data_IF_695384017760
#
_entry.id   IF_695384017760
#
_cell.length_a   1.000
_cell.length_b   1.000
_cell.length_c   1.000
_cell.angle_alpha   90.00
_cell.angle_beta   90.00
_cell.angle_gamma   90.00
#
_symmetry.space_group_name_H-M   'P 1'
#
loop_
_entity.id
_entity.type
_entity.pdbx_description
1 polymer ?
#
# COMPACT_ATOMS: atom_id res chain seq x y z
N UNK A 1 -45.27 -64.67 33.56
CA UNK A 1 -44.76 -62.82 33.24
C UNK A 1 -43.21 -63.04 33.51
N UNK A 2 -42.39 -62.33 32.39
CA UNK A 2 -40.99 -62.74 33.16
C UNK A 2 -40.88 -61.23 32.73
N UNK A 3 -40.33 -60.76 33.55
CA UNK A 3 -39.54 -58.65 33.33
C UNK A 3 -38.18 -59.17 32.84
N UNK A 4 -38.05 -58.52 32.16
CA UNK A 4 -36.79 -58.22 31.65
C UNK A 4 -36.23 -56.83 31.85
N UNK A 5 -35.35 -56.55 32.42
CA UNK A 5 -34.44 -55.35 33.24
C UNK A 5 -33.99 -55.00 32.24
N UNK A 6 -33.48 -53.78 31.72
CA UNK A 6 -32.37 -53.36 30.22
C UNK A 6 -31.63 -52.48 31.32
N UNK A 7 -30.43 -52.93 31.83
CA UNK A 7 -29.34 -52.14 32.47
C UNK A 7 -28.51 -51.12 31.74
N UNK A 8 -29.08 -50.09 31.22
CA UNK A 8 -28.29 -49.10 30.52
C UNK A 8 -26.71 -48.44 31.11
N UNK A 9 -25.89 -48.89 30.14
CA UNK A 9 -24.54 -48.25 30.47
C UNK A 9 -24.52 -46.69 30.35
N UNK A 10 -24.30 -45.95 31.10
CA UNK A 10 -23.55 -44.57 30.96
C UNK A 10 -22.11 -44.70 30.83
N UNK A 11 -21.80 -44.73 28.93
CA UNK A 11 -20.34 -44.29 29.32
C UNK A 11 -20.13 -42.87 29.09
N UNK A 12 -19.38 -42.53 30.13
CA UNK A 12 -18.55 -41.40 30.36
C UNK A 12 -17.57 -40.79 29.72
N UNK A 13 -17.70 -40.19 28.75
CA UNK A 13 -16.45 -39.97 27.38
C UNK A 13 -15.88 -38.65 27.77
N UNK A 14 -14.72 -38.70 28.74
CA UNK A 14 -13.84 -37.24 29.35
C UNK A 14 -13.49 -36.48 28.09
N UNK A 15 -14.66 -35.40 28.14
CA UNK A 15 -14.06 -34.62 27.39
C UNK A 15 -12.54 -34.16 27.30
N UNK A 16 -11.83 -34.31 26.29
CA UNK A 16 -10.75 -33.34 25.93
C UNK A 16 -11.17 -32.18 25.90
N UNK A 17 -10.66 -31.11 26.47
CA UNK A 17 -10.84 -29.57 26.28
C UNK A 17 -9.16 -29.39 25.66
N UNK A 18 -8.79 -29.39 24.30
CA UNK A 18 -7.43 -29.25 24.14
C UNK A 18 -7.97 -27.55 24.10
N UNK A 19 -6.97 -26.71 24.93
CA UNK A 19 -6.74 -25.31 24.88
C UNK A 19 -5.83 -25.49 23.35
N UNK A 20 -6.30 -24.83 22.40
CA UNK A 20 -5.15 -24.55 21.44
C UNK A 20 -4.11 -23.36 22.01
N UNK A 21 -2.73 -23.63 22.52
CA UNK A 21 -2.23 -23.31 22.54
C UNK A 21 -2.12 -22.00 21.61
N UNK A 22 -2.34 -20.71 21.61
CA UNK A 22 -2.39 -19.61 20.83
C UNK A 22 -0.80 -19.77 20.26
N UNK A 23 -0.26 -19.98 19.21
CA UNK A 23 1.35 -20.17 18.48
C UNK A 23 1.53 -19.01 18.98
N UNK A 24 3.03 -18.70 19.54
CA UNK A 24 3.89 -17.50 20.08
C UNK A 24 3.94 -16.67 18.52
N UNK A 25 3.27 -15.17 18.55
CA UNK A 25 2.93 -14.69 17.10
C UNK A 25 4.78 -14.25 17.25
N UNK A 26 4.80 -14.30 16.41
CA UNK A 26 6.71 -14.19 15.41
C UNK A 26 6.28 -12.77 15.45
N UNK A 27 7.07 -11.63 15.95
CA UNK A 27 6.92 -9.87 14.88
C UNK A 27 7.37 -9.81 13.84
N UNK A 28 7.11 -9.25 12.59
CA UNK A 28 7.63 -9.03 11.55
C UNK A 28 9.27 -8.90 11.50
N UNK A 29 9.49 -9.04 10.38
CA UNK A 29 11.21 -8.50 10.58
C UNK A 29 11.51 -7.39 9.18
N UNK A 30 12.13 -6.67 10.06
CA UNK A 30 12.39 -5.10 9.48
C UNK A 30 14.06 -5.09 8.93
N UNK A 31 14.16 -5.10 7.67
CA UNK A 31 13.38 -4.74 6.70
C UNK A 31 11.85 -6.00 6.68
N UNK A 32 10.60 -5.03 6.74
CA UNK A 32 9.33 -6.29 6.10
C UNK A 32 9.75 -6.81 4.80
N UNK A 33 10.40 -6.60 3.80
CA UNK A 33 10.89 -6.88 2.44
C UNK A 33 11.63 -6.02 2.15
N UNK A 34 12.81 -6.53 1.22
CA UNK A 34 13.24 -6.03 0.31
C UNK A 34 13.63 -6.62 -0.84
N UNK A 35 13.39 -6.07 -1.86
CA UNK A 35 13.04 -6.79 -3.12
C UNK A 35 14.59 -7.09 -3.88
N UNK A 36 14.63 -8.90 -4.23
CA UNK A 36 15.64 -9.23 -4.53
C UNK A 36 16.51 -9.01 -6.14
N UNK A 37 15.29 -8.21 -6.59
CA UNK A 37 16.17 -7.86 -8.19
C UNK A 37 17.02 -6.82 -8.24
N UNK A 38 16.16 -5.58 -7.66
CA UNK A 38 16.60 -4.08 -8.06
C UNK A 38 16.99 -3.52 -6.52
N UNK A 39 16.45 -4.20 -5.51
CA UNK A 39 16.40 -3.61 -4.22
C UNK A 39 15.91 -2.46 -3.76
N UNK A 40 14.59 -2.04 -4.96
CA UNK A 40 14.39 -1.03 -4.78
C UNK A 40 12.41 -0.97 -4.63
N UNK A 41 12.06 -1.69 -4.06
CA UNK A 41 10.80 -1.52 -3.46
C UNK A 41 10.19 -0.03 -2.87
N UNK A 42 9.02 -0.14 -3.15
CA UNK A 42 8.74 1.50 -2.95
C UNK A 42 7.37 1.39 -3.24
N UNK A 43 6.17 2.48 -2.70
CA UNK A 43 4.87 2.43 -3.32
C UNK A 43 4.04 1.45 -3.01
N UNK A 44 4.05 0.73 -1.48
CA UNK A 44 3.09 -0.68 -1.46
C UNK A 44 1.96 -0.32 -1.76
N UNK A 45 1.20 -1.39 -2.12
CA UNK A 45 0.20 -2.16 -1.83
C UNK A 45 -0.12 -3.60 -2.01
N UNK A 46 -1.35 -3.37 -0.63
CA UNK A 46 -1.29 -4.66 -0.12
C UNK A 46 -2.69 -5.35 -0.11
N UNK A 47 -3.48 -6.84 -1.01
CA UNK A 47 -4.15 -7.20 -1.17
C UNK A 47 -4.24 -8.49 -1.31
N UNK A 48 -5.55 -9.15 -0.43
CA UNK A 48 -6.06 -10.50 -0.61
C UNK A 48 -6.22 -10.48 -1.78
N UNK A 49 -5.16 -11.76 -2.01
CA UNK A 49 -6.17 -12.66 -3.27
C UNK A 49 -6.56 -14.14 -3.05
N UNK A 50 -8.05 -13.88 -3.46
CA UNK A 50 -8.99 -14.82 -2.73
C UNK A 50 -8.56 -15.69 -3.35
N UNK A 51 -8.25 -16.23 -4.64
CA UNK A 51 -7.31 -17.62 -5.34
C UNK A 51 -6.67 -17.96 -4.81
N UNK A 52 -5.22 -17.12 -4.80
CA UNK A 52 -4.03 -17.83 -4.14
C UNK A 52 -4.13 -17.91 -3.12
N UNK A 53 -4.99 -17.87 -1.82
CA UNK A 53 -5.57 -17.86 -0.40
C UNK A 53 -3.80 -17.12 -0.10
N UNK A 54 -3.54 -16.06 -0.06
CA UNK A 54 -2.19 -15.47 0.27
C UNK A 54 -2.44 -13.33 0.00
N UNK A 55 -1.62 -12.98 1.09
CA UNK A 55 -1.43 -11.66 0.87
C UNK A 55 -0.66 -11.25 -0.45
N UNK A 56 -0.59 -10.18 -1.48
CA UNK A 56 -0.18 -9.85 -2.33
C UNK A 56 0.31 -8.47 -2.25
N UNK A 57 1.64 -8.18 -1.95
CA UNK A 57 2.03 -7.04 -2.34
C UNK A 57 2.83 -6.37 -3.72
N UNK A 58 1.96 -5.48 -4.26
CA UNK A 58 2.62 -4.89 -5.10
C UNK A 58 3.03 -3.54 -4.99
N UNK A 59 4.51 -3.09 -5.38
CA UNK A 59 5.47 -2.22 -5.51
C UNK A 59 5.81 -2.06 -6.60
N UNK A 60 6.21 -0.42 -6.88
CA UNK A 60 6.99 0.28 -7.54
C UNK A 60 8.68 -0.53 -7.94
N UNK A 61 8.70 -1.32 -8.46
CA UNK A 61 10.24 -1.44 -8.98
C UNK A 61 11.50 -0.63 -9.16
N UNK A 62 11.52 0.24 -8.21
CA UNK A 62 12.92 1.17 -8.67
C UNK A 62 13.72 0.06 -8.80
N UNK A 63 14.62 0.79 -10.10
CA UNK A 63 16.36 0.09 -10.56
C UNK A 63 17.64 0.69 -9.70
N UNK A 64 17.42 0.29 -8.76
CA UNK A 64 18.16 0.64 -7.79
C UNK A 64 19.70 0.12 -7.93
N UNK A 65 20.09 -0.97 -8.44
CA UNK A 65 20.84 -1.25 -8.31
C UNK A 65 21.59 -1.27 -9.92
N UNK A 66 21.05 -0.07 -10.67
CA UNK A 66 21.46 0.10 -12.34
C UNK A 66 22.61 0.89 -11.93
N UNK A 67 23.87 1.13 -12.13
CA UNK A 67 24.76 1.24 -12.28
C UNK A 67 24.96 2.42 -13.75
N UNK A 68 24.55 1.76 -14.80
CA UNK A 68 23.93 2.76 -15.88
C UNK A 68 23.74 4.34 -15.67
N UNK A 69 22.42 4.25 -14.09
CA UNK A 69 21.67 5.01 -14.49
C UNK A 69 22.09 6.11 -13.97
N UNK A 70 21.33 7.46 -15.06
CA UNK A 70 21.40 9.14 -14.74
C UNK A 70 20.68 9.82 -13.99
N UNK A 71 20.80 10.76 -13.59
CA UNK A 71 19.88 11.44 -12.58
C UNK A 71 18.75 10.76 -11.85
N UNK A 72 17.35 10.45 -12.54
CA UNK A 72 16.29 9.71 -12.28
C UNK A 72 16.08 8.37 -12.64
N UNK A 73 16.87 8.18 -13.85
CA UNK A 73 16.65 6.95 -14.60
C UNK A 73 16.12 5.69 -13.81
N UNK A 74 16.87 5.77 -12.85
CA UNK A 74 16.78 4.56 -12.10
C UNK A 74 15.05 4.53 -11.40
N UNK A 75 14.69 5.32 -10.91
CA UNK A 75 13.03 5.67 -10.88
C UNK A 75 11.98 5.03 -12.08
N UNK A 76 13.20 5.62 -13.24
CA UNK A 76 12.10 5.32 -14.53
C UNK A 76 12.22 3.67 -15.15
N UNK A 77 11.51 2.83 -16.12
CA UNK A 77 11.67 1.66 -16.64
C UNK A 77 11.19 1.00 -15.56
N UNK A 78 10.42 1.32 -14.80
CA UNK A 78 10.22 0.36 -13.46
C UNK A 78 8.69 -0.38 -14.06
N UNK A 79 8.99 -1.84 -13.69
CA UNK A 79 7.44 -2.43 -13.68
C UNK A 79 7.14 -2.97 -12.18
N UNK A 80 5.74 -3.24 -12.37
CA UNK A 80 5.38 -3.60 -10.35
C UNK A 80 5.54 -4.67 -10.20
N UNK A 81 6.42 -4.98 -8.92
CA UNK A 81 6.88 -5.87 -8.82
C UNK A 81 5.71 -6.30 -7.77
N UNK A 82 5.63 -7.83 -7.35
CA UNK A 82 4.83 -8.88 -6.75
C UNK A 82 5.40 -9.56 -5.73
N UNK A 83 5.28 -9.14 -4.07
CA UNK A 83 5.92 -10.27 -3.22
C UNK A 83 4.33 -10.95 -2.61
N UNK A 84 4.56 -12.47 -2.39
CA UNK A 84 3.27 -12.92 -1.63
C UNK A 84 3.71 -13.26 -0.14
N UNK A 85 2.74 -13.33 0.60
CA UNK A 85 2.79 -13.67 2.65
C UNK A 85 1.30 -14.74 2.22
N UNK A 86 1.39 -15.72 2.88
CA UNK A 86 0.15 -16.42 3.70
C UNK A 86 0.13 -15.80 5.17
N UNK A 87 1.37 -15.05 5.81
CA UNK A 87 0.76 -14.60 7.47
C UNK A 87 0.30 -13.14 7.15
N UNK A 88 1.46 -12.54 6.18
CA UNK A 88 1.23 -11.09 6.35
C UNK A 88 3.29 -10.74 6.80
N UNK A 89 3.64 -11.74 7.62
CA UNK A 89 5.54 -11.82 8.11
C UNK A 89 6.31 -11.68 6.92
N UNK A 90 5.81 -12.83 6.63
CA UNK A 90 7.25 -13.46 5.98
C UNK A 90 6.39 -13.51 4.17
N UNK A 91 7.31 -12.24 3.75
CA UNK A 91 7.31 -11.91 1.97
C UNK A 91 8.37 -12.64 1.50
N UNK A 92 7.81 -13.30 0.41
CA UNK A 92 9.02 -13.89 -0.79
C UNK A 92 8.50 -13.10 -1.93
N UNK A 93 9.28 -12.81 -2.49
CA UNK A 93 9.59 -12.31 -4.24
C UNK A 93 8.69 -13.44 -5.08
N UNK A 94 7.67 -12.79 -5.81
CA UNK A 94 6.62 -13.59 -6.63
C UNK A 94 7.19 -13.68 -8.13
N UNK A 95 7.60 -11.84 -8.18
CA UNK A 95 7.87 -12.22 -10.31
C UNK A 95 7.38 -10.34 -10.10
N UNK A 96 6.84 -9.86 -11.14
CA UNK A 96 6.54 -9.14 -12.13
C UNK A 96 4.71 -8.88 -12.48
N UNK A 97 3.65 -7.73 -12.34
CA UNK A 97 2.85 -7.87 -12.88
C UNK A 97 2.70 -8.09 -14.41
N UNK A 98 1.93 -8.54 -14.97
CA UNK A 98 1.60 -8.90 -16.25
C UNK A 98 1.07 -8.00 -16.84
N UNK A 99 1.60 -6.29 -17.41
CA UNK A 99 0.12 -5.38 -17.66
C UNK A 99 0.83 -5.32 -18.94
N UNK A 100 -0.73 -5.44 -20.10
CA UNK A 100 -0.70 -5.30 -21.17
C UNK A 100 -1.21 -3.84 -21.99
N UNK A 101 -0.22 -3.13 -21.76
CA UNK A 101 -0.51 -1.62 -21.65
C UNK A 101 1.26 -1.05 -22.08
N UNK A 102 1.76 -1.09 -23.14
CA UNK A 102 2.93 -0.89 -23.68
C UNK A 102 2.89 -0.07 -25.18
N UNK A 103 2.10 1.35 -24.90
CA UNK A 103 2.08 2.12 -25.95
C UNK A 103 3.77 2.62 -26.83
N UNK A 104 4.44 2.70 -26.03
CA UNK A 104 5.90 3.62 -26.17
C UNK A 104 7.07 2.05 -25.82
N UNK A 105 8.07 2.21 -26.56
CA UNK A 105 9.26 1.30 -26.28
C UNK A 105 9.53 1.48 -24.98
N UNK A 106 9.54 2.26 -24.31
CA UNK A 106 10.27 2.29 -23.22
C UNK A 106 9.23 3.23 -22.42
N UNK A 107 8.65 2.46 -21.33
CA UNK A 107 7.69 2.52 -20.40
C UNK A 107 8.09 2.45 -18.99
N UNK A 108 7.33 3.40 -17.96
CA UNK A 108 7.41 3.04 -16.15
C UNK A 108 5.95 3.23 -16.01
N UNK A 109 5.72 1.93 -14.55
CA UNK A 109 4.94 1.80 -13.85
C UNK A 109 5.35 2.29 -12.68
N UNK A 110 4.13 3.14 -11.64
CA UNK A 110 4.51 3.65 -10.38
C UNK A 110 3.02 3.50 -9.49
N UNK A 111 3.45 3.33 -8.15
CA UNK A 111 2.55 3.43 -7.44
C UNK A 111 0.71 2.80 -7.81
N UNK A 112 1.12 1.53 -8.00
CA UNK A 112 -0.25 0.85 -8.01
C UNK A 112 -1.44 0.70 -6.87
N UNK A 113 -2.22 1.24 -7.63
CA UNK A 113 -3.39 1.00 -6.55
C UNK A 113 -4.67 0.83 -6.34
N UNK A 114 -5.11 -0.40 -5.99
CA UNK A 114 -6.03 -2.27 -6.12
C UNK A 114 -7.40 -1.91 -5.35
N UNK A 115 -8.64 -1.94 -6.07
CA UNK A 115 -9.63 -2.29 -5.31
C UNK A 115 -10.35 -3.46 -5.94
N UNK A 116 -10.66 -4.19 -5.25
CA UNK A 116 -12.07 -4.79 -5.43
C UNK A 116 -13.26 -4.49 -5.56
N UNK A 117 -13.70 -5.00 -6.51
CA UNK A 117 -15.67 -5.15 -6.77
C UNK A 117 -16.05 -5.94 -7.55
N UNK A 118 -17.37 -6.86 -6.72
CA UNK A 118 -17.52 -7.56 -7.53
C UNK A 118 -16.79 -8.80 -8.15
N UNK A 119 -16.00 -9.16 -7.85
CA UNK A 119 -14.96 -10.38 -7.94
C UNK A 119 -14.29 -10.05 -9.30
N UNK A 120 -14.07 -8.43 -9.36
CA UNK A 120 -12.64 -8.03 -10.28
C UNK A 120 -12.21 -6.90 -9.56
N UNK A 121 -10.69 -7.10 -9.94
CA UNK A 121 -9.51 -6.24 -9.49
C UNK A 121 -9.86 -4.86 -10.28
N UNK A 122 -9.96 -4.15 -9.55
CA UNK A 122 -9.22 -2.59 -10.90
C UNK A 122 -7.76 -2.20 -10.08
N UNK A 123 -7.14 -1.91 -10.71
CA UNK A 123 -5.60 -1.15 -10.44
C UNK A 123 -5.22 0.20 -10.97
N UNK A 124 -5.84 1.03 -10.38
CA UNK A 124 -5.05 2.94 -10.97
C UNK A 124 -3.65 2.98 -10.90
N UNK A 125 -2.92 2.90 -12.18
CA UNK A 125 -1.78 2.92 -12.09
C UNK A 125 -0.78 4.39 -12.84
N UNK A 126 0.06 4.68 -12.12
CA UNK A 126 0.47 6.28 -12.86
C UNK A 126 1.57 5.24 -13.93
N UNK A 127 1.29 5.63 -14.88
CA UNK A 127 2.03 5.38 -16.07
C UNK A 127 2.77 6.71 -17.09
N UNK A 128 4.33 6.88 -17.29
CA UNK A 128 4.93 7.61 -17.76
C UNK A 128 5.62 6.82 -19.10
N UNK A 129 5.67 8.04 -20.45
CA UNK A 129 5.53 7.37 -21.52
C UNK A 129 7.21 7.38 -22.06
N UNK A 130 7.90 6.40 -21.09
CA UNK A 130 9.50 6.28 -21.15
C UNK A 130 10.16 6.43 -20.30
N UNK A 131 12.03 6.07 -19.98
CA UNK A 131 12.30 6.23 -19.40
C UNK A 131 13.35 7.57 -19.60
N UNK A 132 13.37 8.57 -18.54
CA UNK A 132 14.01 9.80 -18.28
C UNK A 132 15.11 10.27 -17.35
N UNK A 133 15.90 11.31 -17.77
CA UNK A 133 16.94 11.69 -16.07
C UNK A 133 16.33 12.82 -15.47
N UNK A 134 14.76 13.50 -15.80
CA UNK A 134 14.49 14.33 -15.21
C UNK A 134 12.76 14.57 -14.61
N UNK A 135 12.26 15.46 -14.08
CA UNK A 135 10.87 15.30 -13.86
C UNK A 135 9.92 15.73 -14.99
N UNK A 136 10.31 16.27 -16.38
CA UNK A 136 9.38 17.08 -17.18
C UNK A 136 8.67 16.73 -18.01
N UNK A 137 8.27 14.95 -18.06
CA UNK A 137 7.44 14.39 -18.76
C UNK A 137 6.19 14.47 -18.24
N UNK A 138 5.59 13.77 -19.32
CA UNK A 138 3.73 13.57 -19.36
C UNK A 138 3.81 12.71 -17.89
N UNK A 139 2.53 11.97 -17.52
CA UNK A 139 2.46 11.06 -16.60
C UNK A 139 0.98 10.93 -16.25
N UNK A 140 0.51 10.01 -16.66
CA UNK A 140 -1.16 10.03 -16.26
C UNK A 140 -1.38 8.97 -15.61
N UNK A 141 -2.59 8.64 -15.33
CA UNK A 141 -3.53 7.66 -14.28
C UNK A 141 -3.99 6.67 -15.59
N UNK A 142 -3.14 5.10 -15.59
CA UNK A 142 -4.19 4.14 -16.20
C UNK A 142 -5.21 3.55 -15.87
N UNK A 143 -6.22 2.64 -16.47
CA UNK A 143 -7.03 2.09 -15.15
C UNK A 143 -6.41 0.41 -15.97
N UNK A 144 -6.92 -0.27 -14.92
CA UNK A 144 -6.43 -1.82 -15.68
C UNK A 144 -7.41 -2.55 -14.93
N UNK A 145 -7.42 -4.05 -15.45
CA UNK A 145 -9.02 -5.26 -14.53
C UNK A 145 -7.85 -6.11 -14.50
N UNK A 146 -8.27 -7.00 -13.80
CA UNK A 146 -7.96 -8.10 -13.19
C UNK A 146 -8.59 -9.28 -12.45
N UNK A 147 -8.69 -10.66 -13.09
CA UNK A 147 -9.37 -11.93 -12.50
C UNK A 147 -8.24 -12.34 -11.40
N UNK A 148 -7.04 -12.16 -11.60
CA UNK A 148 -6.63 -13.15 -10.37
C UNK A 148 -5.46 -12.58 -9.87
N UNK A 149 -5.06 -11.45 -10.21
CA UNK A 149 -4.23 -10.35 -9.70
C UNK A 149 -2.75 -10.10 -10.27
N UNK A 150 -2.82 -11.12 -11.18
CA UNK A 150 -1.17 -11.29 -11.97
C UNK A 150 -1.29 -10.55 -13.51
N UNK A 151 -2.32 -11.29 -14.30
CA UNK A 151 -2.60 -10.81 -15.56
C UNK A 151 -3.26 -9.40 -15.58
N UNK A 152 -3.19 -8.57 -16.00
CA UNK A 152 -3.38 -6.84 -15.96
C UNK A 152 -3.91 -6.64 -17.74
N UNK A 153 -5.25 -6.61 -17.73
CA UNK A 153 -6.04 -5.99 -19.07
C UNK A 153 -6.23 -4.12 -18.62
N UNK A 154 -5.67 -3.46 -20.13
CA UNK A 154 -5.89 -1.83 -19.71
C UNK A 154 -7.35 -1.63 -20.58
N UNK A 155 -8.06 -0.99 -19.85
CA UNK A 155 -9.48 -0.52 -19.96
C UNK A 155 -8.73 0.84 -20.41
N UNK A 156 -8.53 2.30 -19.92
CA UNK A 156 -8.34 3.18 -20.31
C UNK A 156 -7.54 4.00 -20.03
N UNK A 157 -6.73 5.04 -19.91
CA UNK A 157 -6.75 6.27 -19.13
C UNK A 157 -7.19 6.90 -19.02
N UNK A 158 -7.70 7.21 -17.86
CA UNK A 158 -7.83 7.69 -16.53
C UNK A 158 -8.16 9.62 -17.06
N UNK A 159 -9.08 10.47 -17.27
CA UNK A 159 -9.40 11.16 -17.81
C UNK A 159 -9.53 12.33 -16.76
N UNK A 160 -8.45 12.83 -16.00
CA UNK A 160 -8.25 14.02 -14.62
C UNK A 160 -8.18 14.88 -15.54
N UNK A 161 -7.61 15.85 -14.19
CA UNK A 161 -7.97 17.43 -14.68
C UNK A 161 -6.23 17.84 -15.51
N UNK A 162 -5.10 17.01 -15.56
CA UNK A 162 -4.06 17.71 -16.42
C UNK A 162 -3.31 15.95 -16.56
N UNK A 163 -2.52 15.93 -17.96
CA UNK A 163 -1.83 14.96 -17.79
C UNK A 163 -0.46 14.76 -17.26
N UNK A 164 -0.60 15.39 -15.88
CA UNK A 164 0.67 15.19 -14.93
C UNK A 164 0.20 15.06 -13.41
N UNK A 165 -0.03 13.77 -12.80
CA UNK A 165 -0.97 13.39 -11.82
C UNK A 165 -0.69 12.40 -12.23
N UNK A 166 -0.17 11.76 -10.63
CA UNK A 166 0.22 10.43 -10.40
C UNK A 166 -0.31 9.76 -8.67
N UNK A 167 -0.02 8.72 -8.23
CA UNK A 167 -0.69 8.34 -7.42
C UNK A 167 -1.55 8.08 -6.91
N UNK A 168 -2.71 7.35 -7.22
CA UNK A 168 -4.03 7.32 -7.14
C UNK A 168 -4.58 6.46 -5.86
N UNK A 169 -5.25 6.85 -5.29
CA UNK A 169 -5.72 6.30 -4.12
C UNK A 169 -7.77 6.23 -4.37
N UNK A 170 -8.47 4.91 -4.38
CA UNK A 170 -9.53 4.48 -4.87
C UNK A 170 -10.06 3.59 -3.40
N UNK A 171 -11.55 4.47 -3.13
CA UNK A 171 -12.20 3.95 -1.94
C UNK A 171 -13.87 4.28 -2.36
N UNK A 172 -14.26 2.90 -1.58
CA UNK A 172 -15.78 2.84 -2.19
C UNK A 172 -16.71 3.64 -1.06
N UNK A 173 -17.70 4.56 -1.40
CA UNK A 173 -18.24 5.92 -0.46
C UNK A 173 -19.40 4.94 -0.13
N UNK A 174 -20.24 5.60 0.94
CA UNK A 174 -21.29 4.97 1.64
C UNK A 174 -22.24 4.38 0.63
N UNK A 175 -22.52 5.47 -0.09
CA UNK A 175 -23.53 5.33 -1.38
C UNK A 175 -23.21 4.49 -2.47
N UNK A 176 -22.44 3.53 -2.38
CA UNK A 176 -21.82 2.66 -2.83
C UNK A 176 -21.14 2.82 -4.33
N UNK A 177 -21.06 4.14 -4.33
CA UNK A 177 -20.40 4.86 -5.47
C UNK A 177 -18.85 5.03 -4.99
N UNK A 178 -17.60 5.31 -6.07
CA UNK A 178 -16.44 5.22 -5.48
C UNK A 178 -15.81 7.01 -5.69
N UNK A 179 -14.68 7.02 -4.80
CA UNK A 179 -13.65 8.01 -4.80
C UNK A 179 -12.56 7.83 -5.66
N UNK A 180 -11.45 8.26 -6.04
CA UNK A 180 -10.00 8.36 -6.63
C UNK A 180 -10.04 9.22 -5.73
N UNK A 181 -8.66 9.83 -5.10
CA UNK A 181 -7.83 10.53 -4.62
C UNK A 181 -6.02 10.32 -5.39
N UNK A 182 -6.05 11.51 -5.71
CA UNK A 182 -4.26 11.55 -6.71
C UNK A 182 -3.99 13.05 -6.42
N UNK A 183 -2.78 12.92 -6.65
CA UNK A 183 -1.30 14.12 -6.74
C UNK A 183 -1.60 14.82 -7.89
N UNK A 184 -2.03 15.83 -8.01
CA UNK A 184 -1.78 16.92 -9.30
C UNK A 184 -0.64 17.92 -8.95
N UNK A 185 0.15 17.20 -10.55
CA UNK A 185 1.79 18.11 -10.07
C UNK A 185 2.41 19.36 -10.27
N UNK A 186 1.11 19.91 -11.26
CA UNK A 186 1.02 21.04 -11.99
C UNK A 186 0.58 22.39 -10.90
N UNK A 187 -0.21 21.62 -9.68
CA UNK A 187 -0.76 22.48 -8.68
C UNK A 187 -0.13 22.21 -7.82
N UNK A 188 1.33 22.35 -7.91
CA UNK A 188 1.75 22.89 -6.62
C UNK A 188 1.95 21.25 -5.46
N UNK A 189 1.60 20.35 -6.55
CA UNK A 189 1.37 18.57 -5.31
C UNK A 189 0.20 18.86 -4.63
N UNK A 190 -0.73 19.82 -5.26
CA UNK A 190 -1.86 19.31 -4.24
C UNK A 190 -2.29 18.02 -4.50
N UNK A 191 -3.03 17.35 -2.99
CA UNK A 191 -4.08 16.56 -3.76
C UNK A 191 -5.61 16.76 -3.86
N UNK A 192 -5.93 16.26 -5.20
CA UNK A 192 -7.04 15.83 -5.83
C UNK A 192 -7.93 14.84 -5.70
N UNK A 193 -9.60 15.32 -5.95
CA UNK A 193 -10.08 14.18 -6.37
C UNK A 193 -11.24 14.34 -7.19
N UNK A 194 -11.51 12.09 -8.05
CA UNK A 194 -12.49 12.31 -8.86
C UNK A 194 -13.42 11.11 -8.30
N UNK A 195 -14.84 11.09 -8.76
CA UNK A 195 -15.99 10.49 -8.25
C UNK A 195 -16.24 9.68 -9.70
N UNK A 196 -16.46 8.42 -9.05
CA UNK A 196 -17.31 7.24 -10.04
C UNK A 196 -18.14 6.64 -9.77
N UNK A 197 -18.67 6.05 -10.86
CA UNK A 197 -20.27 4.97 -10.11
C UNK A 197 -19.75 3.63 -10.83
N UNK A 198 -18.76 3.85 -11.53
CA UNK A 198 -18.69 2.20 -12.29
C UNK A 198 -17.47 1.80 -12.05
N UNK A 199 -16.36 2.25 -11.66
CA UNK A 199 -14.99 2.38 -11.42
C UNK A 199 -14.16 2.23 -12.96
N UNK A 200 -15.42 2.87 -13.82
CA UNK A 200 -14.87 3.30 -15.27
C UNK A 200 -14.40 4.56 -15.91
N UNK A 201 -15.61 5.24 -15.48
CA UNK A 201 -16.17 6.73 -15.65
C UNK A 201 -15.61 7.82 -14.63
N UNK A 202 -14.57 8.38 -14.56
CA UNK A 202 -13.92 9.44 -13.42
C UNK A 202 -14.34 10.72 -14.26
N UNK A 203 -14.75 11.77 -12.59
CA UNK A 203 -15.48 13.37 -13.21
C UNK A 203 -14.62 13.66 -11.64
N UNK A 204 -13.21 14.64 -12.43
CA UNK A 204 -12.64 15.73 -11.68
C UNK A 204 -13.72 16.20 -10.74
N UNK A 205 -12.58 16.73 -9.07
CA UNK A 205 -14.06 17.36 -8.84
C UNK A 205 -12.82 18.51 -7.95
N UNK A 206 -11.89 18.55 -8.20
CA UNK A 206 -10.81 19.41 -7.62
C UNK A 206 -10.11 18.94 -6.70
N UNK A 207 -9.67 19.84 -5.82
CA UNK A 207 -8.67 19.96 -4.38
C UNK A 207 -9.65 18.92 -3.42
N UNK A 208 -9.14 18.24 -3.00
CA UNK A 208 -9.28 17.21 -1.90
C UNK A 208 -8.52 18.24 -0.27
N UNK A 209 -7.52 18.22 -0.34
CA UNK A 209 -6.28 19.59 0.51
C UNK A 209 -5.85 20.01 0.05
N UNK A 210 -5.34 21.28 0.87
CA UNK A 210 -4.43 22.18 -0.03
C UNK A 210 -3.62 22.67 0.89
N UNK A 211 -3.48 22.36 2.17
CA UNK A 211 -2.43 23.06 3.55
C UNK A 211 -1.25 22.26 2.66
N UNK A 212 -0.99 21.32 2.54
CA UNK A 212 1.04 20.86 2.15
C UNK A 212 0.78 20.54 0.69
N UNK A 213 2.03 20.73 -0.09
CA UNK A 213 1.84 19.34 -1.08
C UNK A 213 2.88 18.18 -0.48
N UNK A 214 2.08 17.03 -1.73
CA UNK A 214 2.91 15.80 -1.03
C UNK A 214 1.46 14.32 -2.68
N UNK A 215 2.18 13.31 -2.18
CA UNK A 215 1.82 12.55 -2.89
C UNK A 215 1.37 11.05 -1.92
N UNK A 216 1.32 9.91 -2.72
CA UNK A 216 0.77 8.59 -2.17
C UNK A 216 -0.33 9.12 -0.88
N UNK A 217 -1.70 9.37 -1.80
CA UNK A 217 -3.01 9.93 -0.55
C UNK A 217 -3.25 8.36 -0.29
N UNK A 218 -3.24 7.90 0.84
CA UNK A 218 -3.73 6.50 1.16
C UNK A 218 -5.24 6.85 1.92
N UNK A 219 -6.43 6.30 1.83
CA UNK A 219 -7.98 6.92 2.48
C UNK A 219 -8.57 5.17 3.03
N UNK A 220 -8.67 5.09 4.57
CA UNK A 220 -8.98 4.00 4.67
C UNK A 220 -10.48 4.53 6.02
N UNK A 221 -10.76 3.16 6.47
CA UNK A 221 -11.78 3.49 7.55
C UNK A 221 -11.58 2.76 8.61
N UNK A 222 -11.46 3.48 9.91
CA UNK A 222 -10.82 2.42 11.08
C UNK A 222 -11.05 3.49 12.29
N UNK A 223 -11.79 2.90 13.90
CA UNK A 223 -12.22 3.63 14.81
C UNK A 223 -13.86 4.70 14.49
N UNK A 224 -14.54 4.27 13.54
CA UNK A 224 -15.68 4.61 13.11
C UNK A 224 -15.32 6.05 12.25
N UNK A 225 -14.14 6.21 11.46
CA UNK A 225 -13.41 7.86 11.00
C UNK A 225 -12.93 7.05 9.57
N UNK A 226 -12.75 8.41 8.99
CA UNK A 226 -12.04 7.66 7.70
C UNK A 226 -10.68 8.77 7.68
N UNK A 227 -9.98 7.92 7.56
CA UNK A 227 -8.46 8.38 7.34
C UNK A 227 -7.71 8.59 6.18
N UNK A 228 -6.78 9.83 6.11
CA UNK A 228 -5.88 9.88 4.90
C UNK A 228 -4.63 9.78 5.24
N UNK A 229 -3.51 9.38 4.43
CA UNK A 229 -2.37 9.33 4.61
C UNK A 229 -1.84 10.20 3.59
N UNK A 230 -0.63 11.27 3.74
CA UNK A 230 0.22 11.89 2.59
C UNK A 230 1.25 11.55 2.70
N UNK A 231 2.34 11.15 1.51
CA UNK A 231 4.24 11.76 1.88
C UNK A 231 3.70 13.10 1.73
N UNK A 232 4.51 14.09 2.57
CA UNK A 232 4.46 15.06 2.20
C UNK A 232 6.54 15.22 2.10
N UNK A 233 6.75 14.27 1.79
CA UNK A 233 8.37 14.09 2.07
C UNK A 233 9.31 14.56 3.12
N UNK A 234 8.43 14.68 4.24
CA UNK A 234 8.82 15.00 5.69
C UNK A 234 8.22 13.87 6.67
N UNK A 235 8.78 12.30 6.04
CA UNK A 235 7.47 11.61 7.02
C UNK A 235 5.72 11.75 6.37
N UNK A 236 4.65 11.18 7.00
CA UNK A 236 3.30 10.36 6.20
C UNK A 236 2.15 11.50 6.92
N UNK A 237 1.92 12.99 6.56
CA UNK A 237 0.80 13.55 6.87
C UNK A 237 -0.55 12.69 7.13
N UNK A 238 -0.85 13.05 8.42
CA UNK A 238 -2.23 12.10 8.66
C UNK A 238 -3.67 13.42 8.65
N UNK A 239 -4.71 12.60 8.16
CA UNK A 239 -6.05 13.59 7.81
C UNK A 239 -7.24 12.81 8.72
N UNK A 240 -8.15 13.28 9.25
CA UNK A 240 -9.29 12.80 9.09
C UNK A 240 -10.67 12.99 8.61
N UNK A 241 -11.61 12.54 8.29
CA UNK A 241 -12.78 12.91 7.70
C UNK A 241 -13.96 12.13 8.49
N UNK A 242 -15.19 12.52 8.47
CA UNK A 242 -17.04 11.83 8.96
C UNK A 242 -17.12 11.87 7.39
N UNK A 243 -16.94 12.32 6.52
CA UNK A 243 -17.79 12.63 5.02
C UNK A 243 -16.72 12.16 3.66
N UNK A 244 -15.56 12.26 3.94
CA UNK A 244 -14.73 12.05 2.79
C UNK A 244 -14.83 12.88 2.08
N UNK A 245 -15.20 14.18 2.58
CA UNK A 245 -14.64 15.34 1.95
C UNK A 245 -14.21 16.57 2.64
N UNK A 246 -14.51 16.51 3.70
CA UNK A 246 -13.69 17.35 4.61
C UNK A 246 -12.91 17.31 5.56
N UNK A 247 -12.05 17.02 5.04
CA UNK A 247 -10.36 16.71 5.96
C UNK A 247 -9.62 17.58 6.73
N UNK A 248 -9.30 17.14 8.38
CA UNK A 248 -9.13 17.89 8.81
C UNK A 248 -7.45 17.31 9.31
N UNK A 249 -6.32 18.08 9.01
CA UNK A 249 -5.01 17.37 9.22
C UNK A 249 -4.55 17.76 11.08
N UNK A 250 -4.10 16.72 11.30
CA UNK A 250 -3.14 16.37 12.12
C UNK A 250 -1.92 17.49 12.49
N UNK A 251 -1.99 17.90 13.14
CA UNK A 251 -0.23 18.49 14.14
C UNK A 251 0.29 17.85 13.30
N UNK A 252 1.33 16.38 13.73
CA UNK A 252 1.89 15.51 14.40
C UNK A 252 2.06 14.74 12.80
N UNK A 253 3.25 14.30 12.24
CA UNK A 253 2.95 13.14 11.02
C UNK A 253 3.80 12.27 11.75
N UNK A 254 3.30 10.44 10.75
CA UNK A 254 3.93 9.48 11.05
C UNK A 254 5.27 9.56 10.37
N UNK A 255 6.16 8.85 11.10
CA UNK A 255 7.90 8.04 10.25
C UNK A 255 8.27 9.38 9.98
N UNK A 256 8.21 10.34 10.91
CA UNK A 256 9.03 11.95 10.29
C UNK A 256 10.51 11.53 10.84
N UNK A 257 10.40 10.74 11.50
CA UNK A 257 11.66 10.79 12.19
C UNK A 257 12.78 9.54 12.08
N UNK A 258 13.67 9.29 11.97
CA UNK A 258 14.52 8.18 11.52
C UNK A 258 14.29 6.74 12.94
N UNK A 259 13.74 5.65 12.47
CA UNK A 259 14.26 4.89 13.11
C UNK A 259 15.67 4.27 13.94
N UNK A 260 15.80 3.23 14.89
CA UNK A 260 16.67 2.61 15.44
C UNK A 260 16.62 1.39 14.10
N UNK A 261 16.15 0.92 13.52
CA UNK A 261 16.45 -0.46 12.90
C UNK A 261 17.28 -0.09 11.83
N UNK A 262 18.48 -0.77 11.17
CA UNK A 262 19.54 -0.92 10.21
C UNK A 262 18.88 -0.18 9.13
N UNK A 263 18.11 -0.71 8.47
CA UNK A 263 17.46 -0.33 6.77
C UNK A 263 16.22 0.90 7.60
N UNK A 264 15.78 1.33 8.59
CA UNK A 264 14.35 2.59 9.37
C UNK A 264 15.79 3.46 9.31
N UNK A 265 16.90 3.93 9.22
CA UNK A 265 17.40 5.54 9.71
C UNK A 265 17.16 6.59 8.98
N UNK A 266 15.36 6.59 8.29
CA UNK A 266 15.42 7.66 7.25
C UNK A 266 13.86 7.76 7.26
N UNK A 267 13.39 8.74 6.77
CA UNK A 267 11.71 9.15 7.19
C UNK A 267 10.91 7.78 6.06
N UNK A 268 9.92 7.63 6.42
CA UNK A 268 8.85 7.35 5.98
C UNK A 268 8.44 7.47 4.56
N UNK A 269 8.16 6.86 3.59
CA UNK A 269 7.38 7.69 1.92
C UNK A 269 6.45 6.79 1.86
N UNK A 270 5.93 7.09 0.54
CA UNK A 270 4.85 6.46 0.30
C UNK A 270 4.05 5.52 1.08
N UNK A 271 3.04 4.91 1.49
CA UNK A 271 3.04 3.85 2.15
C UNK A 271 1.43 3.09 1.60
N UNK A 272 1.28 2.01 2.57
CA UNK A 272 -0.70 1.89 2.31
C UNK A 272 -0.81 1.14 3.98
N UNK A 273 -2.15 1.29 4.04
CA UNK A 273 -2.78 0.92 5.64
C UNK A 273 -3.67 -0.24 5.23
N UNK A 274 -3.34 -1.34 6.43
CA UNK A 274 -4.23 -2.32 6.10
C UNK A 274 -5.12 -2.59 7.63
N UNK A 275 -6.51 -2.37 7.63
CA UNK A 275 -6.77 -2.48 8.87
C UNK A 275 -7.78 -4.02 8.73
N UNK A 276 -7.24 -4.94 9.77
CA UNK A 276 -7.47 -5.89 10.06
C UNK A 276 -7.48 -6.68 11.58
N UNK A 277 -8.76 -7.20 11.90
CA UNK A 277 -9.29 -7.65 13.10
C UNK A 277 -9.19 -6.45 14.48
N UNK A 278 -9.40 -5.25 14.02
CA UNK A 278 -9.62 -4.17 14.24
C UNK A 278 -8.66 -3.41 14.81
N UNK A 279 -7.78 -3.75 14.04
CA UNK A 279 -6.27 -2.93 14.27
C UNK A 279 -5.65 -2.40 12.87
N UNK A 280 -4.71 -1.38 12.86
CA UNK A 280 -3.96 -1.03 11.65
C UNK A 280 -3.06 -0.96 11.26
N UNK A 281 -2.39 -1.18 10.17
CA UNK A 281 -0.73 -1.50 9.80
C UNK A 281 -0.84 -0.64 8.66
N UNK A 282 0.71 -0.41 8.55
CA UNK A 282 0.78 0.90 8.22
C UNK A 282 2.24 0.55 6.93
N UNK A 283 2.19 -0.05 6.50
CA UNK A 283 3.31 -0.68 5.13
C UNK A 283 4.15 0.47 4.42
N UNK A 284 5.04 0.88 4.84
CA UNK A 284 6.03 2.14 3.89
C UNK A 284 7.30 1.75 3.57
N UNK A 285 7.42 2.59 2.36
CA UNK A 285 9.38 2.40 1.86
C UNK A 285 10.06 3.46 2.95
N UNK A 286 11.57 2.80 2.84
CA UNK A 286 12.56 3.82 3.56
C UNK A 286 13.37 4.26 2.43
N UNK A 287 14.40 5.01 2.20
CA UNK A 287 15.80 4.66 1.41
C UNK A 287 16.89 4.76 2.83
N UNK A 288 17.72 3.51 3.04
CA UNK A 288 17.86 3.58 4.19
C UNK A 288 19.65 4.20 4.11
N UNK A 289 20.16 4.28 2.76
CA UNK A 289 20.86 4.87 2.44
C UNK A 289 20.66 6.36 2.51
N UNK A 290 19.43 6.77 2.81
CA UNK A 290 19.41 8.53 2.79
C UNK A 290 18.95 8.95 4.42
N UNK A 291 19.66 8.38 5.22
CA UNK A 291 19.87 8.67 6.56
C UNK A 291 20.94 9.87 6.58
N UNK A 292 20.17 11.07 7.15
CA UNK A 292 20.66 12.25 7.74
C UNK A 292 22.18 12.43 8.37
N UNK A 293 22.26 11.85 9.03
CA UNK A 293 23.35 11.70 10.60
C UNK A 293 24.71 10.68 9.52
N UNK A 294 24.22 9.50 8.89
CA UNK A 294 25.26 8.68 8.67
C UNK A 294 24.46 7.90 6.43
N UNK A 295 24.83 9.19 5.94
CA UNK A 295 24.30 8.82 4.69
C UNK A 295 25.20 7.25 3.98
N UNK A 296 24.31 6.70 3.05
CA UNK A 296 25.15 6.35 2.05
C UNK A 296 26.13 6.60 1.50
N UNK A 297 27.48 6.04 1.34
CA UNK A 297 28.64 6.28 0.39
C UNK A 297 28.19 6.09 -1.23
N UNK A 298 27.90 4.72 -1.63
CA UNK A 298 27.69 4.47 -3.07
C UNK A 298 26.06 5.52 -3.82
N UNK A 299 25.77 5.52 -4.59
CA UNK A 299 24.51 5.42 -5.55
C UNK A 299 23.57 4.58 -5.30
N UNK A 300 23.90 3.59 -4.93
CA UNK A 300 23.13 2.18 -4.55
C UNK A 300 22.20 1.93 -3.18
N UNK A 301 23.38 2.21 -2.27
CA UNK A 301 22.58 2.53 -1.06
C UNK A 301 21.83 4.15 -0.72
N UNK A 302 21.83 4.76 -1.65
CA UNK A 302 20.94 6.11 -1.49
C UNK A 302 19.68 5.92 -2.31
N UNK A 303 19.61 4.77 -3.59
CA UNK A 303 18.80 4.52 -3.90
C UNK A 303 17.83 3.21 -3.60
N UNK A 304 18.83 2.85 -2.80
CA UNK A 304 17.94 1.05 -2.42
C UNK A 304 16.84 1.86 -1.45
N UNK A 305 15.97 1.02 -1.58
CA UNK A 305 14.55 1.09 -0.86
C UNK A 305 13.93 -0.17 -0.32
N UNK A 306 13.39 -0.22 1.09
CA UNK A 306 12.55 -1.60 1.72
C UNK A 306 11.73 -1.06 2.03
N UNK A 307 10.50 -2.43 2.08
CA UNK A 307 9.14 -2.01 3.01
C UNK A 307 9.83 -2.52 4.34
N UNK A 308 8.53 -1.80 5.39
CA UNK A 308 9.23 -1.28 6.53
C UNK A 308 7.24 -1.47 7.16
N UNK A 309 7.31 -1.96 8.20
CA UNK A 309 5.67 -2.23 8.78
C UNK A 309 5.57 -1.31 10.01
N UNK A 310 4.61 -1.27 10.91
CA UNK A 310 3.90 -0.91 12.33
C UNK A 310 3.28 -1.22 12.35
N UNK A 311 2.36 -0.93 13.54
CA UNK A 311 1.37 -0.69 14.12
C UNK A 311 0.81 0.68 14.07
N UNK A 312 -0.77 1.17 13.67
CA UNK A 312 -1.04 2.16 14.20
C UNK A 312 -1.88 2.19 15.60
N UNK A 313 -1.75 3.37 16.13
CA UNK A 313 -2.90 3.56 17.14
C UNK A 313 -3.20 4.55 17.26
N UNK A 314 -4.51 4.07 17.23
CA UNK A 314 -5.29 5.40 17.57
C UNK A 314 -6.06 5.81 19.20
N UNK A 315 -5.76 7.21 19.70
CA UNK A 315 -5.77 7.71 21.52
C UNK A 315 -6.17 9.09 21.04
N UNK A 316 -7.23 9.43 21.97
CA UNK A 316 -7.86 11.26 21.89
C UNK A 316 -7.53 11.99 20.52
N UNK A 317 -8.55 11.04 19.51
CA UNK A 317 -8.45 11.56 17.86
C UNK A 317 -7.21 11.88 17.00
N UNK A 318 -6.35 10.76 17.18
CA UNK A 318 -5.17 10.87 17.08
C UNK A 318 -4.64 9.91 16.28
N UNK A 319 -3.89 9.45 15.46
CA UNK A 319 -3.22 8.37 15.17
C UNK A 319 -1.23 8.53 15.28
N UNK A 320 -0.57 7.55 16.09
CA UNK A 320 0.21 7.42 16.56
C UNK A 320 0.83 6.34 15.74
N UNK A 321 2.15 6.25 16.20
CA UNK A 321 2.74 4.94 15.84
C UNK A 321 4.14 4.91 16.23
N UNK A 322 4.51 3.97 17.00
CA UNK A 322 6.52 3.19 17.16
C UNK A 322 6.68 2.49 15.78
N UNK A 323 7.50 3.05 15.34
CA UNK A 323 8.22 2.31 14.52
C UNK A 323 9.27 1.39 14.64
N UNK A 324 10.21 1.37 16.17
CA UNK A 324 10.88 0.72 16.69
C UNK A 324 10.07 -0.53 17.58
N UNK A 325 8.86 -0.42 18.11
CA UNK A 325 8.14 -1.56 18.46
C UNK A 325 8.29 -2.75 17.56
N UNK A 326 8.06 -3.94 18.55
CA UNK A 326 8.22 -5.18 17.18
C UNK A 326 6.53 -5.16 16.86
N UNK A 327 6.30 -5.41 15.58
CA UNK A 327 4.38 -5.34 15.15
C UNK A 327 4.67 -6.69 14.91
N UNK A 328 3.33 -7.03 15.57
CA UNK A 328 2.91 -8.24 15.72
C UNK A 328 1.46 -8.25 14.51
N UNK A 329 1.91 -8.24 13.58
CA UNK A 329 1.07 -8.46 12.36
C UNK A 329 -0.35 -9.63 12.31
N UNK A 330 -1.24 -9.40 11.93
CA UNK A 330 -2.51 -10.38 12.36
C UNK A 330 -3.34 -9.79 10.95
N UNK A 331 -3.38 -10.15 10.14
CA UNK A 331 -3.69 -10.03 8.32
C UNK A 331 -5.22 -11.25 8.41
N UNK A 332 -6.42 -11.21 8.70
CA UNK A 332 -7.31 -11.98 8.02
C UNK A 332 -7.72 -11.78 6.74
N UNK A 333 -7.89 -13.41 6.13
CA UNK A 333 -8.40 -12.95 5.09
C UNK A 333 -9.75 -12.03 4.80
N UNK A 334 -9.54 -10.93 3.81
CA UNK A 334 -10.82 -9.93 3.41
C UNK A 334 -11.77 -11.27 2.88
N UNK A 335 -13.53 -11.10 3.16
CA UNK A 335 -13.95 -11.74 2.94
C UNK A 335 -14.77 -11.43 1.21
#
# INVERSE_FOLDING_TARGET
>A
MKSIQYIILFLFIPGFIIAQSEGVKTPAPKPLFDDPVYHGAADPTIVWNKKAKKWWMFYTNRRAGDSTATGVTWVHGTDIGIAESADGVKWSYKGIANINYKPTKEYTYWAPAIVENKGLYHMYLTYVPGIFADWKHPRNIIHLTSKNLLDWKFESVVKLVTDKVIDACVYKLPDGTFRMWYNNEPDGKAVYYADSKDLYSWTDKGKAITDMPGEGPVVFKWNDKYWMIVDNWKGLGVYSSENLLDWKRQEERLVELPGKGKDDQSIGGHADVIVSNNRAYLFYFTHPGRNKTAPGTTEFEKRRSVIQVTELYYKDGKLSCDRDEACFIDLIPLK
#
